data_IF_640737075281
#
_entry.id   IF_640737075281
#
_cell.length_a   1.000
_cell.length_b   1.000
_cell.length_c   1.000
_cell.angle_alpha   90.00
_cell.angle_beta   90.00
_cell.angle_gamma   90.00
#
_symmetry.space_group_name_H-M   'P 1'
#
loop_
_entity.id
_entity.type
_entity.pdbx_description
1 polymer ?
#
# COMPACT_ATOMS: atom_id res chain seq x y z
N UNK A 1 17.66 -9.36 9.45
CA UNK A 1 16.23 -8.91 9.61
C UNK A 1 15.20 -10.20 8.43
N UNK A 2 14.36 -11.00 9.64
CA UNK A 2 13.37 -11.96 8.89
C UNK A 2 11.91 -11.39 8.62
N UNK A 3 10.85 -12.21 8.04
CA UNK A 3 9.56 -11.85 7.72
C UNK A 3 9.30 -12.68 9.40
N UNK A 4 8.22 -11.47 9.89
CA UNK A 4 7.34 -12.04 11.06
C UNK A 4 6.76 -13.26 10.85
N UNK A 5 6.48 -13.56 9.82
CA UNK A 5 5.57 -14.37 9.74
C UNK A 5 6.02 -16.28 9.71
N UNK A 6 7.09 -16.36 8.29
CA UNK A 6 7.73 -17.29 8.11
C UNK A 6 9.15 -17.07 8.16
N UNK A 7 9.72 -16.33 8.55
CA UNK A 7 11.56 -16.22 9.31
C UNK A 7 12.16 -16.26 7.95
N UNK A 8 12.03 -15.86 6.88
CA UNK A 8 12.42 -15.91 5.86
C UNK A 8 13.16 -15.03 5.88
N UNK A 9 14.57 -14.44 5.45
CA UNK A 9 15.42 -13.53 5.38
C UNK A 9 14.53 -12.07 4.64
N UNK A 10 14.74 -11.00 4.58
CA UNK A 10 14.37 -10.10 4.22
C UNK A 10 15.21 -9.88 2.97
N UNK A 11 15.05 -9.54 1.54
CA UNK A 11 15.81 -9.48 0.60
C UNK A 11 16.15 -8.38 0.40
N UNK A 12 17.36 -8.27 -0.28
CA UNK A 12 18.10 -6.83 -0.17
C UNK A 12 19.28 -6.52 0.75
N UNK A 13 20.00 -7.51 1.52
CA UNK A 13 21.04 -7.24 2.14
C UNK A 13 22.11 -7.57 1.70
N UNK A 14 22.21 -7.25 0.51
CA UNK A 14 23.50 -7.75 -0.24
C UNK A 14 25.15 -7.10 0.68
N UNK A 15 25.81 -8.31 1.11
CA UNK A 15 27.03 -7.55 2.04
C UNK A 15 27.96 -8.29 1.40
N UNK A 16 29.14 -7.64 0.69
CA UNK A 16 30.31 -7.95 0.27
C UNK A 16 31.19 -7.09 1.03
N UNK A 17 32.01 -8.31 1.71
CA UNK A 17 32.98 -7.56 2.73
C UNK A 17 34.30 -6.80 1.71
N UNK A 18 34.46 -5.52 2.54
CA UNK A 18 35.48 -4.62 2.08
C UNK A 18 34.92 -3.94 0.53
N UNK A 19 33.62 -3.77 0.07
CA UNK A 19 33.56 -2.95 -0.63
C UNK A 19 32.18 -2.03 0.20
N UNK A 20 32.06 -0.70 0.22
CA UNK A 20 30.91 0.64 0.63
C UNK A 20 30.62 0.78 -0.95
N UNK A 21 29.42 0.49 -1.04
CA UNK A 21 27.97 0.74 -1.92
C UNK A 21 27.09 1.54 -1.32
N UNK A 22 27.25 3.17 -1.79
CA UNK A 22 25.99 4.21 -1.57
C UNK A 22 24.69 3.43 -2.57
N UNK A 23 24.07 2.56 -2.49
CA UNK A 23 22.80 2.11 -3.01
C UNK A 23 21.40 2.56 -2.01
N UNK A 24 20.56 3.02 -2.52
CA UNK A 24 18.96 3.12 -1.89
C UNK A 24 18.58 1.94 -2.02
N UNK A 25 18.14 1.27 -0.58
CA UNK A 25 17.47 0.09 -0.36
C UNK A 25 16.12 0.49 -0.03
N UNK A 26 15.16 0.41 -1.17
CA UNK A 26 14.15 0.06 -1.10
C UNK A 26 12.99 -1.34 -0.04
N UNK A 27 12.96 -1.10 0.50
CA UNK A 27 12.54 -2.02 1.49
C UNK A 27 11.34 -2.56 0.91
N UNK A 28 11.07 -4.36 0.69
CA UNK A 28 9.78 -4.57 -0.02
C UNK A 28 8.53 -4.40 1.07
N UNK A 29 7.49 -4.03 0.13
CA UNK A 29 6.15 -3.90 1.03
C UNK A 29 5.40 -5.16 1.87
N UNK A 30 5.79 -6.55 0.57
CA UNK A 30 5.20 -7.88 0.93
C UNK A 30 6.62 -8.89 1.22
N UNK A 31 6.28 -9.98 1.52
CA UNK A 31 7.21 -10.92 1.43
C UNK A 31 7.12 -11.42 0.75
N UNK A 32 7.80 -12.38 -0.43
CA UNK A 32 7.63 -12.62 -1.72
C UNK A 32 8.12 -14.31 -1.09
N UNK A 33 7.97 -14.65 -0.07
CA UNK A 33 8.18 -16.25 0.48
C UNK A 33 6.81 -16.86 0.58
N UNK A 34 5.61 -16.03 1.71
CA UNK A 34 5.10 -15.91 2.45
C UNK A 34 3.86 -14.73 1.62
N UNK A 35 3.86 -14.22 0.59
CA UNK A 35 2.61 -13.02 0.15
C UNK A 35 2.19 -12.39 1.52
N UNK A 36 2.58 -12.11 2.42
CA UNK A 36 2.28 -11.39 3.90
C UNK A 36 2.93 -10.09 3.69
N UNK A 37 1.98 -9.07 4.11
CA UNK A 37 2.66 -7.58 3.80
C UNK A 37 3.50 -7.48 5.19
N UNK A 38 4.80 -6.77 5.35
CA UNK A 38 5.33 -6.38 6.21
C UNK A 38 4.68 -5.22 7.36
N UNK A 39 5.18 -5.01 8.50
CA UNK A 39 4.27 -4.64 9.52
C UNK A 39 4.23 -2.74 9.17
N UNK A 40 5.35 -2.45 8.61
CA UNK A 40 5.26 -1.22 7.53
C UNK A 40 4.16 -0.67 6.51
N UNK A 41 4.02 -1.81 5.76
CA UNK A 41 2.66 -1.84 5.11
C UNK A 41 1.33 -2.24 5.77
N UNK A 42 1.30 -3.04 6.60
CA UNK A 42 -0.15 -2.72 7.35
C UNK A 42 -0.60 -2.08 8.18
N UNK A 43 0.70 -0.72 8.68
CA UNK A 43 0.54 0.21 9.26
C UNK A 43 -0.27 1.02 8.32
N UNK A 44 0.63 1.28 7.29
CA UNK A 44 0.18 2.54 6.02
C UNK A 44 -1.05 2.37 5.85
N UNK A 45 -1.73 0.77 5.71
CA UNK A 45 -3.01 0.44 5.00
C UNK A 45 -4.06 0.62 6.54
N UNK A 46 -3.63 0.43 7.29
CA UNK A 46 -4.54 0.81 8.40
C UNK A 46 -4.54 2.35 9.01
N UNK A 47 -3.69 2.89 8.69
CA UNK A 47 -3.60 4.35 8.75
C UNK A 47 -4.64 5.18 7.58
N UNK A 48 -4.72 4.46 6.05
CA UNK A 48 -5.35 4.73 5.33
C UNK A 48 -6.86 4.40 5.18
N UNK A 49 -7.49 3.04 5.70
CA UNK A 49 -8.50 2.96 6.25
C UNK A 49 -9.20 3.73 7.13
N UNK A 50 -8.24 3.89 8.57
CA UNK A 50 -8.74 5.35 9.12
C UNK A 50 -9.14 6.48 8.94
N UNK A 51 -8.06 7.02 7.68
CA UNK A 51 -8.86 8.46 7.05
C UNK A 51 -10.14 8.58 6.60
N UNK A 52 -10.07 7.20 6.03
CA UNK A 52 -11.31 6.85 5.14
C UNK A 52 -12.80 6.97 6.19
N UNK A 53 -12.18 6.25 7.02
CA UNK A 53 -13.62 6.11 8.01
C UNK A 53 -13.80 7.47 9.23
N UNK A 54 -12.93 8.36 9.12
CA UNK A 54 -13.05 9.58 9.69
C UNK A 54 -13.47 10.41 9.02
N UNK A 55 -13.45 10.18 7.70
CA UNK A 55 -14.18 10.98 6.09
C UNK A 55 -15.49 11.28 6.40
N UNK A 56 -16.35 12.43 6.27
CA UNK A 56 -17.91 12.13 6.88
C UNK A 56 -18.38 12.18 5.38
N UNK A 57 -17.58 12.39 3.80
CA UNK A 57 -18.21 12.34 2.73
C UNK A 57 -18.71 10.81 2.29
N UNK A 58 -17.76 9.60 3.19
CA UNK A 58 -18.03 8.71 2.68
C UNK A 58 -19.30 8.01 3.45
N UNK A 59 -19.85 7.01 2.93
CA UNK A 59 -20.51 6.21 4.13
C UNK A 59 -19.84 5.42 4.62
N UNK A 60 -20.58 4.19 5.37
CA UNK A 60 -19.93 3.33 6.31
C UNK A 60 -19.65 2.38 5.14
N UNK A 61 -20.98 1.59 4.29
CA UNK A 61 -20.50 0.72 3.19
C UNK A 61 -19.55 0.85 2.83
N UNK A 62 -19.25 2.45 2.21
CA UNK A 62 -18.05 2.81 1.20
C UNK A 62 -16.83 3.04 1.72
N UNK A 63 -16.77 3.74 3.01
CA UNK A 63 -14.98 3.50 4.06
C UNK A 63 -15.11 1.75 3.82
N UNK A 64 -16.21 0.81 4.32
CA UNK A 64 -15.74 -0.72 4.13
C UNK A 64 -15.66 -1.36 2.67
N UNK A 65 -16.04 -0.86 1.64
CA UNK A 65 -15.48 -1.12 0.32
C UNK A 65 -14.45 -0.36 0.29
N UNK A 66 -13.78 0.50 0.37
CA UNK A 66 -12.53 1.09 0.55
C UNK A 66 -11.60 0.45 1.13
N UNK A 67 -11.71 0.13 2.42
CA UNK A 67 -10.96 -0.67 2.78
C UNK A 67 -10.23 -2.40 2.18
N UNK A 68 -11.21 -2.78 1.80
CA UNK A 68 -11.39 -4.09 0.47
C UNK A 68 -10.66 -3.95 -0.46
N UNK A 69 -11.13 -3.03 -1.24
CA UNK A 69 -10.25 -2.12 -2.41
C UNK A 69 -8.85 -2.40 -2.30
N UNK A 70 -8.16 -1.36 -1.45
CA UNK A 70 -7.14 -1.24 -0.96
C UNK A 70 -6.01 -2.73 -0.80
N UNK A 71 -6.64 -3.55 -0.38
CA UNK A 71 -6.08 -5.31 0.02
C UNK A 71 -6.11 -5.43 -1.44
N UNK A 72 -6.68 -4.99 -2.51
CA UNK A 72 -7.04 -5.94 -3.82
C UNK A 72 -5.89 -5.47 -4.53
N UNK A 73 -5.81 -3.86 -4.52
CA UNK A 73 -4.63 -3.61 -5.09
C UNK A 73 -3.13 -3.52 -4.90
N UNK A 74 -3.00 -3.81 -3.59
CA UNK A 74 -1.61 -4.30 -3.46
C UNK A 74 -1.39 -5.77 -3.47
N UNK A 75 -2.40 -6.51 -3.22
CA UNK A 75 -2.17 -8.16 -3.68
C UNK A 75 -1.75 -8.23 -5.55
N UNK A 76 -2.02 -6.96 -6.43
CA UNK A 76 -1.84 -6.77 -7.84
C UNK A 76 -2.94 -8.50 -8.81
N UNK A 77 -4.33 -8.46 -7.81
CA UNK A 77 -5.05 -9.13 -8.22
C UNK A 77 -5.60 -8.85 -9.30
N UNK A 78 -6.27 -9.99 -10.53
CA UNK A 78 -7.17 -9.74 -11.47
C UNK A 78 -7.87 -8.84 -11.41
N UNK A 79 -8.72 -8.48 -9.97
CA UNK A 79 -9.54 -7.38 -10.11
C UNK A 79 -8.98 -6.07 -9.54
N UNK A 80 -7.58 -5.95 -9.46
CA UNK A 80 -7.17 -4.70 -9.15
C UNK A 80 -7.56 -3.22 -10.14
N UNK A 81 -7.80 -3.82 -11.21
CA UNK A 81 -8.03 -2.53 -12.39
C UNK A 81 -9.63 -1.81 -11.55
N UNK A 82 -10.24 -2.76 -11.42
CA UNK A 82 -11.75 -2.29 -10.61
C UNK A 82 -11.61 -1.48 -9.53
N UNK A 83 -11.09 -2.14 -8.88
CA UNK A 83 -10.77 -1.48 -7.41
C UNK A 83 -9.75 0.19 -7.42
N UNK A 84 -8.82 0.04 -7.89
CA UNK A 84 -8.68 1.27 -8.05
C UNK A 84 -9.22 2.41 -8.90
N UNK A 85 -10.08 2.21 -10.29
CA UNK A 85 -10.99 2.82 -10.57
C UNK A 85 -11.98 3.22 -9.67
N UNK A 86 -12.19 2.73 -8.23
CA UNK A 86 -13.15 2.89 -6.74
C UNK A 86 -12.57 3.52 -6.01
N UNK A 87 -11.07 3.28 -6.23
CA UNK A 87 -10.53 3.82 -4.99
C UNK A 87 -10.69 5.51 -5.60
N UNK A 88 -9.89 5.98 -6.79
CA UNK A 88 -9.81 6.83 -7.60
C UNK A 88 -11.00 7.67 -7.47
N UNK A 89 -12.21 6.83 -7.70
CA UNK A 89 -14.11 7.60 -7.20
C UNK A 89 -14.32 8.11 -5.89
N UNK A 90 -13.51 7.22 -4.85
CA UNK A 90 -13.71 7.71 -3.88
C UNK A 90 -12.78 9.07 -3.11
N UNK A 91 -11.53 8.83 -3.80
CA UNK A 91 -10.47 9.81 -3.52
C UNK A 91 -11.26 11.18 -3.55
N UNK A 92 -11.81 10.89 -5.45
CA UNK A 92 -12.66 12.03 -5.51
C UNK A 92 -13.39 12.88 -5.00
N UNK A 93 -14.48 11.93 -3.78
CA UNK A 93 -15.58 12.31 -2.77
C UNK A 93 -14.95 12.88 -1.50
N UNK A 94 -13.63 12.77 -0.64
CA UNK A 94 -13.24 12.70 -0.06
C UNK A 94 -13.00 14.42 0.60
N UNK A 95 -12.66 14.80 1.57
CA UNK A 95 -12.29 16.20 1.39
C UNK A 95 -10.65 16.31 1.11
N UNK A 96 -10.24 17.45 0.41
CA UNK A 96 -9.53 17.81 -0.09
C UNK A 96 -7.73 17.96 1.23
N UNK A 97 -7.85 16.95 1.98
CA UNK A 97 -6.84 17.04 3.19
C UNK A 97 -7.01 15.56 3.20
N UNK A 98 -8.00 15.11 3.38
CA UNK A 98 -8.32 13.66 3.82
C UNK A 98 -7.56 12.57 2.08
N UNK A 99 -7.85 13.20 0.99
CA UNK A 99 -7.75 12.32 -0.32
C UNK A 99 -6.14 12.55 -0.38
N UNK A 100 -5.66 13.57 -0.53
CA UNK A 100 -4.47 14.10 -0.05
C UNK A 100 -3.20 13.15 0.68
N UNK A 101 -3.89 12.89 2.15
CA UNK A 101 -3.09 12.61 3.09
C UNK A 101 -3.02 10.67 2.48
N UNK A 102 -4.12 10.34 2.10
CA UNK A 102 -4.02 8.96 1.60
C UNK A 102 -3.70 8.81 0.74
N UNK A 103 -3.41 9.39 -0.23
CA UNK A 103 -2.76 9.68 -1.61
C UNK A 103 -1.04 9.25 -1.52
N UNK A 104 -0.89 10.56 -0.27
CA UNK A 104 0.66 10.43 0.32
C UNK A 104 1.01 8.70 0.82
N UNK A 105 -0.25 8.36 1.44
CA UNK A 105 0.40 6.88 2.18
C UNK A 105 0.43 6.15 0.93
N UNK A 106 -0.68 5.96 0.08
CA UNK A 106 -0.44 4.94 -0.97
C UNK A 106 0.46 5.24 -2.13
N UNK A 107 1.07 6.17 -2.27
CA UNK A 107 2.37 6.59 -2.99
C UNK A 107 3.23 5.48 -2.54
N UNK A 108 3.47 5.68 -1.21
CA UNK A 108 4.77 4.83 -0.44
C UNK A 108 4.40 3.16 -0.57
N UNK A 109 2.80 2.94 -0.86
CA UNK A 109 3.57 1.41 -0.63
C UNK A 109 2.58 0.73 -1.61
N UNK A 110 2.34 1.27 -2.77
CA UNK A 110 1.43 1.01 -3.83
C UNK A 110 2.89 0.57 -5.09
N UNK A 111 2.68 -0.44 -6.01
CA UNK A 111 3.33 -0.86 -7.13
C UNK A 111 3.48 0.29 -7.78
N UNK A 112 4.17 0.69 -9.01
CA UNK A 112 4.27 1.93 -9.95
C UNK A 112 2.83 1.15 -10.77
N UNK A 113 2.58 -0.09 -11.29
CA UNK A 113 1.44 -0.06 -11.67
C UNK A 113 -0.03 0.09 -11.38
N UNK A 114 -0.07 0.05 -10.09
CA UNK A 114 -1.29 0.47 -9.44
C UNK A 114 -1.60 2.27 -9.27
N UNK A 115 -0.25 3.01 -8.72
CA UNK A 115 -0.10 4.50 -8.96
C UNK A 115 -0.28 4.81 -10.58
N UNK A 116 -0.38 4.41 -11.48
CA UNK A 116 -0.91 4.71 -12.92
C UNK A 116 -2.12 4.32 -12.85
N UNK A 117 -2.55 3.52 -12.20
CA UNK A 117 -4.27 3.18 -12.65
C UNK A 117 -5.18 4.03 -12.06
N UNK A 118 -4.18 4.48 -10.45
CA UNK A 118 -5.50 5.40 -9.97
C UNK A 118 -5.08 7.26 -10.33
N UNK A 119 -3.70 7.27 -10.62
CA UNK A 119 -3.72 8.57 -10.85
C UNK A 119 -2.39 8.15 -12.33
N UNK A 120 -3.27 8.03 -13.05
CA UNK A 120 -2.73 8.53 -14.86
C UNK A 120 -1.78 9.49 -15.10
#
# INVERSE_FOLDING_TARGET
MACPDCQSPIQGHYHCPGVIGFFDYDAPHYCQNCGKAFPWTTRALEAARQLATDDDTLSADESERFAKDLEEITRETPQAKASAGRIKKMLGKMTAGTGAAIRDILIDIASESVRKMIWP
#
